data_IF_902124090002
#
_entry.id   IF_902124090002
#
_cell.length_a   1.000
_cell.length_b   1.000
_cell.length_c   1.000
_cell.angle_alpha   90.00
_cell.angle_beta   90.00
_cell.angle_gamma   90.00
#
_symmetry.space_group_name_H-M   'P 1'
#
loop_
_entity.id
_entity.type
_entity.pdbx_description
1 polymer ?
#
# COMPACT_ATOMS: atom_id res chain seq x y z
N UNK A 1 0.04 -37.22 -4.40
CA UNK A 1 1.16 -36.97 -4.94
C UNK A 1 0.75 -36.02 -6.55
N UNK A 2 1.15 -34.75 -6.19
CA UNK A 2 0.47 -33.41 -7.03
C UNK A 2 1.38 -33.93 -8.63
N UNK A 3 0.40 -33.70 -9.66
CA UNK A 3 0.82 -33.62 -10.88
C UNK A 3 1.48 -32.51 -11.06
N UNK A 4 2.55 -32.63 -11.79
CA UNK A 4 2.98 -31.50 -12.80
C UNK A 4 2.31 -30.52 -13.24
N UNK A 5 1.48 -30.45 -13.52
CA UNK A 5 0.37 -29.47 -13.78
C UNK A 5 0.08 -28.23 -12.29
N UNK A 6 -0.26 -29.31 -11.48
CA UNK A 6 -0.97 -28.67 -10.62
C UNK A 6 0.78 -27.82 -9.45
N UNK A 7 1.90 -28.32 -9.98
CA UNK A 7 3.05 -27.88 -9.14
C UNK A 7 3.09 -26.65 -9.97
N UNK A 8 2.94 -27.00 -11.59
CA UNK A 8 3.44 -25.59 -12.32
C UNK A 8 2.19 -24.35 -11.92
N UNK A 9 0.98 -24.66 -11.64
CA UNK A 9 -0.06 -24.05 -11.73
C UNK A 9 0.07 -22.81 -10.48
N UNK A 10 0.44 -23.54 -9.12
CA UNK A 10 1.06 -22.96 -7.76
C UNK A 10 2.25 -22.10 -8.20
N UNK A 11 3.05 -22.51 -8.92
CA UNK A 11 4.72 -22.01 -9.07
C UNK A 11 4.03 -20.18 -10.02
N UNK A 12 3.03 -20.41 -10.94
CA UNK A 12 2.78 -19.45 -11.74
C UNK A 12 1.76 -18.14 -10.54
N UNK A 13 1.36 -18.87 -9.96
CA UNK A 13 0.00 -18.53 -9.21
C UNK A 13 1.11 -17.26 -7.72
N UNK A 14 1.74 -17.99 -7.13
CA UNK A 14 3.35 -17.59 -6.47
C UNK A 14 3.63 -16.72 -6.89
N UNK A 15 4.28 -16.57 -7.88
CA UNK A 15 5.10 -15.61 -8.62
C UNK A 15 4.13 -14.34 -8.71
N UNK A 16 3.15 -14.95 -9.66
CA UNK A 16 1.86 -13.72 -9.81
C UNK A 16 2.03 -12.91 -8.02
N UNK A 17 1.57 -13.82 -7.24
CA UNK A 17 1.50 -13.18 -6.16
C UNK A 17 2.30 -12.21 -5.61
N UNK A 18 3.69 -12.83 -5.63
CA UNK A 18 5.27 -11.84 -5.38
C UNK A 18 5.05 -10.56 -5.95
N UNK A 19 4.74 -10.82 -7.55
CA UNK A 19 4.67 -9.28 -8.25
C UNK A 19 4.13 -8.57 -7.45
N UNK A 20 2.59 -8.36 -7.24
CA UNK A 20 1.85 -8.00 -6.58
C UNK A 20 2.07 -7.44 -5.52
N UNK A 21 2.86 -8.11 -4.45
CA UNK A 21 3.20 -7.60 -2.69
C UNK A 21 4.43 -6.60 -3.32
N UNK A 22 5.31 -6.78 -4.32
CA UNK A 22 6.45 -6.04 -4.54
C UNK A 22 5.48 -4.24 -5.10
N UNK A 23 4.88 -4.51 -6.12
CA UNK A 23 4.25 -3.04 -6.72
C UNK A 23 3.26 -2.56 -5.51
N UNK A 24 2.84 -3.16 -4.69
CA UNK A 24 1.95 -2.79 -3.84
C UNK A 24 3.08 -2.30 -2.55
N UNK A 25 3.88 -2.67 -2.00
CA UNK A 25 4.92 -2.34 -0.79
C UNK A 25 5.83 -1.03 -1.90
N UNK A 26 6.17 -0.77 -3.08
CA UNK A 26 6.58 0.04 -3.79
C UNK A 26 5.70 1.97 -3.73
N UNK A 27 5.05 0.84 -3.78
CA UNK A 27 2.98 2.13 -4.44
C UNK A 27 3.00 3.22 -2.91
N UNK A 28 2.90 1.97 -1.85
CA UNK A 28 2.64 2.33 -0.72
C UNK A 28 4.44 3.16 -0.01
N UNK A 29 5.28 3.20 -0.17
CA UNK A 29 6.58 3.99 0.06
C UNK A 29 6.45 5.15 -0.85
N UNK A 30 5.31 5.34 -1.92
CA UNK A 30 5.64 6.83 -2.38
C UNK A 30 4.20 7.69 -2.35
N UNK A 31 3.48 6.49 -1.66
CA UNK A 31 2.35 7.51 -1.09
C UNK A 31 2.90 8.37 0.03
N UNK A 32 3.69 7.35 1.14
CA UNK A 32 4.20 8.14 1.96
C UNK A 32 5.49 8.92 1.84
N UNK A 33 6.10 8.44 1.13
CA UNK A 33 7.17 9.93 0.94
C UNK A 33 6.23 11.66 0.17
N UNK A 34 5.32 11.26 -0.49
CA UNK A 34 4.68 12.23 -1.39
C UNK A 34 3.82 12.97 0.48
N UNK A 35 3.21 11.89 1.03
CA UNK A 35 2.37 12.63 2.31
C UNK A 35 3.51 13.26 3.16
N UNK A 36 4.77 12.69 3.24
CA UNK A 36 6.13 13.70 4.39
C UNK A 36 6.24 14.63 3.57
N UNK A 37 6.57 14.87 2.32
CA UNK A 37 6.64 15.72 1.89
C UNK A 37 5.62 17.01 1.90
N UNK A 38 4.21 16.53 1.98
CA UNK A 38 3.13 17.66 2.24
C UNK A 38 3.30 18.16 3.36
N UNK A 39 3.27 17.17 3.99
CA UNK A 39 2.50 17.90 5.75
C UNK A 39 4.11 17.79 6.66
N UNK A 40 5.17 17.81 6.26
CA UNK A 40 6.50 17.24 7.15
C UNK A 40 6.06 17.30 8.07
N UNK A 41 6.35 17.79 9.37
CA UNK A 41 7.14 17.18 10.70
C UNK A 41 4.76 17.07 11.36
N UNK A 42 4.23 16.85 10.60
CA UNK A 42 2.86 16.90 11.22
C UNK A 42 2.88 14.98 10.80
N UNK A 43 3.30 14.91 9.68
CA UNK A 43 3.40 13.71 9.14
C UNK A 43 4.56 12.31 10.10
N UNK A 44 3.96 11.98 11.56
CA UNK A 44 4.60 11.31 11.98
C UNK A 44 4.65 9.39 11.54
N UNK A 45 5.62 9.00 11.98
CA UNK A 45 5.70 7.58 11.93
C UNK A 45 4.83 6.70 12.57
N UNK A 46 3.54 6.78 12.99
CA UNK A 46 2.59 6.86 13.27
C UNK A 46 1.41 6.59 12.27
N UNK A 47 1.40 7.69 11.66
CA UNK A 47 0.04 7.37 10.40
C UNK A 47 1.41 6.93 9.22
N UNK A 48 2.47 6.63 9.29
CA UNK A 48 3.52 5.84 7.75
C UNK A 48 3.27 4.56 8.37
N UNK A 49 2.84 3.99 9.39
CA UNK A 49 2.99 2.77 10.03
C UNK A 49 1.16 2.25 9.59
N UNK A 50 0.22 2.68 9.95
CA UNK A 50 -1.53 2.84 9.22
C UNK A 50 -1.60 2.84 8.37
N UNK A 51 -0.44 3.74 7.70
CA UNK A 51 -0.66 3.82 5.84
C UNK A 51 -0.30 2.21 5.43
N UNK A 52 1.20 1.50 6.14
CA UNK A 52 2.32 0.18 5.46
C UNK A 52 0.53 -0.56 5.84
N UNK A 53 -0.47 -0.42 6.86
CA UNK A 53 -1.18 -1.22 7.17
C UNK A 53 -2.40 -1.20 6.64
N UNK A 54 -2.88 0.04 5.73
CA UNK A 54 -3.76 -0.16 4.99
C UNK A 54 -4.48 -1.06 4.54
N UNK A 55 -5.99 -0.94 3.95
CA UNK A 55 -6.16 -2.29 3.19
C UNK A 55 -6.23 -1.81 1.65
N UNK A 56 -6.23 -2.35 0.57
CA UNK A 56 -6.26 -1.64 -0.77
C UNK A 56 -7.01 -0.66 -1.16
N UNK A 57 -8.19 -0.81 -0.50
CA UNK A 57 -9.40 0.30 -0.60
C UNK A 57 -8.84 1.84 0.03
N UNK A 58 -8.25 1.57 1.03
CA UNK A 58 -7.83 2.73 1.66
C UNK A 58 -6.93 3.12 1.03
N UNK A 59 -5.91 2.63 0.66
CA UNK A 59 -4.73 3.06 0.08
C UNK A 59 -5.03 3.83 -1.34
N UNK A 60 -5.96 2.99 -2.08
CA UNK A 60 -6.73 3.55 -3.30
C UNK A 60 -7.32 5.12 -3.52
N UNK A 61 -7.73 5.14 -2.10
CA UNK A 61 -9.12 6.60 -1.70
C UNK A 61 -7.65 7.45 -1.30
N UNK A 62 -6.03 7.25 -0.75
CA UNK A 62 -5.05 8.12 -0.90
C UNK A 62 -5.06 9.07 -1.61
N UNK A 63 -4.77 7.68 -2.63
CA UNK A 63 -3.82 7.93 -4.40
C UNK A 63 -4.94 8.81 -5.00
N UNK A 64 -6.20 8.55 -5.21
CA UNK A 64 -7.32 10.02 -5.66
C UNK A 64 -6.96 10.75 -4.94
N UNK A 65 -6.83 11.00 -4.16
CA UNK A 65 -7.08 12.44 -3.50
C UNK A 65 -5.68 12.62 -2.91
N UNK A 66 -4.45 11.89 -3.45
CA UNK A 66 -3.57 12.37 -2.58
C UNK A 66 -2.30 13.92 -2.62
N UNK A 67 -3.17 14.32 -3.57
CA UNK A 67 -2.45 16.21 -4.16
C UNK A 67 -3.55 17.10 -2.64
N UNK A 68 -4.89 16.72 -2.94
CA UNK A 68 -5.65 17.60 -2.17
C UNK A 68 -6.28 17.24 -0.63
N UNK A 69 -6.03 15.90 -0.34
CA UNK A 69 -6.35 15.33 1.49
C UNK A 69 -5.35 16.35 2.16
N UNK A 70 -6.35 16.12 3.34
CA UNK A 70 -5.85 17.16 4.22
C UNK A 70 -5.43 16.40 5.51
N UNK A 71 -4.70 16.36 5.98
CA UNK A 71 -3.89 15.48 7.30
C UNK A 71 -5.07 15.30 7.84
N UNK A 72 -6.48 15.64 8.53
CA UNK A 72 -7.51 15.46 9.49
C UNK A 72 -7.97 14.22 8.47
N UNK A 73 -8.51 14.02 7.11
CA UNK A 73 -9.40 12.83 6.35
C UNK A 73 -8.19 12.07 6.29
N UNK A 74 -6.63 12.32 6.14
CA UNK A 74 -5.75 11.50 5.94
C UNK A 74 -5.77 10.38 7.61
N UNK A 75 -6.07 11.09 8.53
CA UNK A 75 -6.01 10.33 10.18
C UNK A 75 -7.39 9.50 10.30
N UNK A 76 -8.21 10.39 9.92
CA UNK A 76 -9.63 9.63 9.70
C UNK A 76 -9.69 8.20 8.34
N UNK A 77 -8.89 8.37 7.77
CA UNK A 77 -8.82 7.38 6.38
C UNK A 77 -8.24 6.19 7.23
N UNK A 78 -7.30 6.44 8.08
CA UNK A 78 -6.02 5.41 8.48
C UNK A 78 -6.55 4.86 9.64
N UNK A 79 -7.52 5.06 10.67
CA UNK A 79 -7.83 5.17 11.76
C UNK A 79 -7.58 3.86 12.18
#
# INVERSE_FOLDING_TARGET
MDTLEEIAKRDREKARLEGKLEERERFIEFIIEILNQRFGEDFDKSLEKKIRKANEETINQIKKNILSITLEELKDLVK
#
